data_IF_154426176487
#
_entry.id   IF_154426176487
#
_cell.length_a   1.000
_cell.length_b   1.000
_cell.length_c   1.000
_cell.angle_alpha   90.00
_cell.angle_beta   90.00
_cell.angle_gamma   90.00
#
_symmetry.space_group_name_H-M   'P 1'
#
loop_
_entity.id
_entity.type
_entity.pdbx_description
1 polymer ?
#
# COMPACT_ATOMS: atom_id res chain seq x y z
N UNK A 1 -8.64 -1.17 -24.88
CA UNK A 1 -7.39 -0.79 -25.69
C UNK A 1 -6.89 0.12 -24.37
N UNK A 2 -5.83 -0.42 -23.38
CA UNK A 2 -5.47 0.22 -22.42
C UNK A 2 -4.29 0.04 -22.04
N UNK A 3 -3.25 1.23 -22.84
CA UNK A 3 -1.60 0.74 -23.03
C UNK A 3 -1.25 0.73 -21.70
N UNK A 4 -0.35 0.69 -21.10
CA UNK A 4 0.10 0.50 -19.70
C UNK A 4 0.71 1.85 -19.65
N UNK A 5 -0.09 2.73 -19.40
CA UNK A 5 0.34 3.91 -18.96
C UNK A 5 1.45 4.39 -17.94
N UNK A 6 2.66 5.38 -18.81
CA UNK A 6 3.47 5.40 -17.40
C UNK A 6 2.95 6.22 -16.61
N UNK A 7 3.56 6.47 -15.11
CA UNK A 7 3.31 7.50 -14.23
C UNK A 7 3.52 8.98 -14.77
N UNK A 8 4.23 9.35 -15.90
CA UNK A 8 4.13 10.86 -16.28
C UNK A 8 3.25 10.86 -17.21
N UNK A 9 2.59 9.86 -18.08
CA UNK A 9 1.29 10.02 -18.97
C UNK A 9 0.41 10.26 -17.87
N UNK A 10 -0.13 9.46 -16.98
CA UNK A 10 -0.92 9.35 -16.29
C UNK A 10 -1.04 10.92 -15.23
N UNK A 11 0.29 11.55 -14.94
CA UNK A 11 0.40 12.75 -14.34
C UNK A 11 -0.64 13.74 -15.04
N UNK A 12 0.31 13.87 -16.29
CA UNK A 12 -0.23 15.00 -17.68
C UNK A 12 -1.17 14.83 -17.48
N UNK A 13 -2.21 13.71 -17.27
CA UNK A 13 -3.55 13.67 -17.84
C UNK A 13 -4.61 14.39 -16.73
N UNK A 14 -3.95 14.10 -15.60
CA UNK A 14 -4.32 14.64 -14.14
C UNK A 14 -4.37 16.01 -14.08
N UNK A 15 -3.40 16.78 -14.34
CA UNK A 15 -2.86 18.11 -14.98
C UNK A 15 -3.69 18.80 -15.63
N UNK A 16 -4.41 18.35 -17.05
CA UNK A 16 -4.75 18.54 -17.65
C UNK A 16 -6.46 18.71 -17.44
N UNK A 17 -7.04 17.68 -16.66
CA UNK A 17 -8.23 17.83 -16.10
C UNK A 17 -8.53 18.55 -14.67
N UNK A 18 -9.19 19.75 -15.19
CA UNK A 18 -9.38 20.84 -13.70
C UNK A 18 -9.91 20.11 -12.84
N UNK A 19 -10.65 18.98 -12.29
CA UNK A 19 -11.05 18.73 -11.02
C UNK A 19 -9.49 17.69 -10.32
N UNK A 20 -9.11 17.06 -11.17
CA UNK A 20 -7.88 15.91 -10.78
C UNK A 20 -6.53 17.27 -9.98
N UNK A 21 -6.33 18.23 -11.43
CA UNK A 21 -5.01 19.03 -11.23
C UNK A 21 -5.64 19.59 -9.93
N UNK A 22 -6.85 20.09 -9.45
CA UNK A 22 -7.08 20.57 -8.37
C UNK A 22 -6.76 20.19 -6.95
N UNK A 23 -7.16 18.68 -6.56
CA UNK A 23 -6.94 18.13 -5.83
C UNK A 23 -5.65 17.36 -5.66
N UNK A 24 -4.68 17.42 -6.68
CA UNK A 24 -3.61 16.85 -6.85
C UNK A 24 -2.80 18.23 -6.30
N UNK A 25 -2.95 19.64 -6.72
CA UNK A 25 -2.49 20.12 -6.08
C UNK A 25 -2.09 20.28 -5.18
N UNK A 26 -3.79 20.03 -4.16
CA UNK A 26 -4.14 20.17 -2.77
C UNK A 26 -2.93 19.14 -1.83
N UNK A 27 -2.75 17.83 -2.46
CA UNK A 27 -2.32 16.36 -1.83
C UNK A 27 -0.96 17.44 -1.78
N UNK A 28 -0.27 17.78 -3.17
CA UNK A 28 1.25 17.85 -3.39
C UNK A 28 1.71 19.49 -2.01
N UNK A 29 0.81 20.39 -1.92
CA UNK A 29 0.80 21.26 -1.23
C UNK A 29 1.12 20.87 0.54
N UNK A 30 0.93 19.64 1.00
CA UNK A 30 1.18 18.99 2.34
C UNK A 30 2.23 17.96 1.66
N UNK A 31 2.42 17.32 1.32
CA UNK A 31 3.31 16.80 0.93
C UNK A 31 4.85 17.24 0.33
N UNK A 32 4.95 18.36 -0.53
CA UNK A 32 6.14 18.18 -1.00
C UNK A 32 6.76 19.68 -0.54
N UNK A 33 6.29 20.33 0.77
CA UNK A 33 7.12 21.19 1.67
C UNK A 33 8.34 20.90 2.19
N UNK A 34 9.44 21.80 1.54
CA UNK A 34 10.66 21.32 1.49
C UNK A 34 11.88 21.44 2.87
N UNK A 35 10.93 21.37 4.18
CA UNK A 35 11.80 21.08 4.98
C UNK A 35 11.61 20.14 6.45
N UNK A 36 10.02 19.89 6.44
CA UNK A 36 9.62 18.99 7.27
C UNK A 36 8.46 18.80 6.90
N UNK A 37 8.03 17.67 5.76
CA UNK A 37 7.01 16.74 5.61
C UNK A 37 6.33 16.36 7.18
N UNK A 38 4.97 16.21 7.21
CA UNK A 38 4.68 16.23 8.41
C UNK A 38 3.50 15.01 7.97
N UNK A 39 4.09 14.03 7.91
CA UNK A 39 3.43 12.46 7.60
C UNK A 39 2.35 12.65 7.58
N UNK A 40 1.82 12.75 9.01
CA UNK A 40 -0.01 12.31 8.81
C UNK A 40 -0.80 13.10 8.35
N UNK A 41 -0.31 14.44 8.24
CA UNK A 41 -0.87 15.70 7.18
C UNK A 41 -0.75 14.76 5.98
N UNK A 42 0.27 14.74 5.25
CA UNK A 42 0.69 14.15 3.86
C UNK A 42 -0.40 13.03 3.66
N UNK A 43 -0.64 11.92 4.40
CA UNK A 43 -1.00 10.66 4.64
C UNK A 43 -2.95 10.73 4.94
N UNK A 44 -3.35 12.15 5.73
CA UNK A 44 -4.57 12.47 5.16
C UNK A 44 -4.92 13.40 4.12
N UNK A 45 -4.09 13.94 3.79
CA UNK A 45 -3.99 14.92 2.33
C UNK A 45 -4.11 13.60 0.91
N UNK A 46 -3.15 12.67 1.15
CA UNK A 46 -3.35 11.25 0.38
C UNK A 46 -4.19 10.58 0.43
N UNK A 47 -4.55 10.31 1.76
CA UNK A 47 -6.01 9.63 1.97
C UNK A 47 -7.64 10.37 0.68
N UNK A 48 -7.76 11.69 1.14
CA UNK A 48 -9.13 12.57 0.75
C UNK A 48 -8.51 12.48 -0.96
N UNK A 49 -7.15 12.90 -1.57
CA UNK A 49 -7.09 12.30 -3.08
C UNK A 49 -7.71 11.27 -3.37
N UNK A 50 -6.93 9.85 -3.11
CA UNK A 50 -7.20 8.94 -3.90
C UNK A 50 -8.83 8.11 -3.42
N UNK A 51 -9.54 8.72 -2.33
CA UNK A 51 -10.55 8.47 -1.92
C UNK A 51 -11.99 9.26 -2.77
N UNK A 52 -11.36 10.41 -3.33
CA UNK A 52 -12.17 11.85 -3.55
C UNK A 52 -12.13 11.49 -5.12
N UNK A 53 -11.23 10.75 -6.06
CA UNK A 53 -11.00 10.67 -7.34
C UNK A 53 -11.85 9.69 -8.19
N UNK A 54 -12.64 9.71 -8.91
CA UNK A 54 -12.94 8.53 -9.67
C UNK A 54 -12.05 7.45 -9.66
N UNK A 55 -12.94 6.28 -9.62
CA UNK A 55 -11.71 5.25 -9.26
C UNK A 55 -11.13 4.08 -10.22
N UNK A 56 -11.29 4.89 -11.35
CA UNK A 56 -10.43 4.53 -12.62
C UNK A 56 -9.40 5.87 -12.88
N UNK A 57 -9.78 6.76 -12.07
CA UNK A 57 -8.30 7.84 -12.06
C UNK A 57 -7.37 7.24 -10.94
N UNK A 58 -8.16 6.96 -9.87
CA UNK A 58 -7.07 6.76 -8.57
C UNK A 58 -6.35 4.96 -8.90
N UNK A 59 -6.88 4.35 -9.30
CA UNK A 59 -6.15 3.06 -10.22
C UNK A 59 -5.18 3.62 -11.32
N UNK A 60 -5.25 4.41 -12.50
CA UNK A 60 -4.44 4.73 -12.87
C UNK A 60 -3.42 4.84 -11.91
N UNK A 61 -3.12 6.08 -11.02
CA UNK A 61 -2.33 6.40 -10.27
C UNK A 61 -1.45 5.70 -9.47
N UNK A 62 -2.57 4.84 -8.79
CA UNK A 62 -1.87 4.03 -8.01
C UNK A 62 -1.12 3.03 -8.55
N UNK A 63 -1.33 2.28 -9.61
CA UNK A 63 -0.99 1.56 -10.76
C UNK A 63 0.06 2.33 -11.59
N UNK A 64 0.29 2.82 -12.21
CA UNK A 64 1.53 3.57 -13.06
C UNK A 64 2.58 2.70 -12.63
N UNK A 65 3.45 2.96 -13.78
CA UNK A 65 5.01 2.24 -13.60
C UNK A 65 6.03 3.30 -14.48
N UNK A 66 7.15 3.10 -14.49
CA UNK A 66 7.91 3.51 -15.24
C UNK A 66 9.37 2.50 -15.56
N UNK A 67 9.68 2.30 -16.97
CA UNK A 67 10.55 2.09 -17.29
C UNK A 67 12.01 2.80 -17.13
N UNK A 68 12.74 1.56 -17.00
CA UNK A 68 14.36 2.57 -16.83
C UNK A 68 15.25 2.84 -18.03
N UNK A 69 15.50 3.62 -18.09
CA UNK A 69 15.83 5.08 -17.30
C UNK A 69 15.05 6.19 -17.17
N UNK A 70 14.00 6.06 -17.52
CA UNK A 70 12.99 7.25 -17.19
C UNK A 70 12.92 8.30 -15.88
N UNK A 71 14.27 8.99 -15.91
CA UNK A 71 13.62 10.06 -14.99
C UNK A 71 12.77 10.81 -14.72
N UNK A 72 12.07 11.70 -15.70
CA UNK A 72 11.00 11.80 -15.69
C UNK A 72 9.75 11.10 -15.19
N UNK A 73 9.38 10.34 -15.38
CA UNK A 73 8.80 8.86 -14.84
C UNK A 73 8.96 8.85 -13.67
N UNK A 74 10.04 8.21 -13.13
CA UNK A 74 10.19 8.16 -11.62
C UNK A 74 10.23 9.14 -10.73
N UNK A 75 10.30 10.98 -11.28
CA UNK A 75 9.85 11.63 -10.72
C UNK A 75 8.15 12.18 -10.24
N UNK A 76 7.90 11.80 -11.21
CA UNK A 76 6.36 11.72 -11.09
C UNK A 76 5.61 10.55 -10.79
N UNK A 77 6.51 9.55 -10.58
CA UNK A 77 6.57 8.44 -9.66
C UNK A 77 6.13 9.04 -8.18
N UNK A 78 7.52 9.42 -7.53
CA UNK A 78 7.18 9.22 -6.47
C UNK A 78 6.71 10.55 -6.28
N UNK A 79 6.40 11.48 -6.56
CA UNK A 79 5.18 12.63 -6.36
C UNK A 79 3.77 12.05 -5.95
N UNK A 80 3.56 11.20 -7.08
CA UNK A 80 2.38 10.49 -7.27
C UNK A 80 1.72 9.90 -6.00
N UNK A 81 3.14 8.79 -5.61
CA UNK A 81 2.99 8.07 -4.89
C UNK A 81 3.63 8.60 -2.90
N UNK A 82 3.74 9.74 -3.14
CA UNK A 82 3.59 10.50 -1.70
C UNK A 82 5.08 10.56 -0.81
N UNK A 83 6.16 10.04 -1.88
CA UNK A 83 7.84 9.43 -1.56
C UNK A 83 8.52 11.17 -1.61
N UNK A 84 9.12 11.77 -0.93
CA UNK A 84 9.37 10.76 0.51
C UNK A 84 8.74 10.94 1.88
N UNK A 85 7.75 11.29 1.73
CA UNK A 85 6.75 12.05 2.82
C UNK A 85 6.00 11.01 3.44
N UNK A 86 5.04 10.68 2.87
CA UNK A 86 3.99 10.00 3.49
C UNK A 86 4.12 8.23 3.39
N UNK A 87 5.53 7.72 2.74
CA UNK A 87 5.86 6.36 2.95
C UNK A 87 6.98 6.24 3.72
N UNK A 88 7.81 7.22 3.55
CA UNK A 88 9.45 6.61 4.18
C UNK A 88 9.42 7.58 5.04
N UNK A 89 9.93 6.47 6.58
CA UNK A 89 9.94 7.16 7.59
C UNK A 89 11.62 6.56 7.97
N UNK A 90 12.66 7.46 8.75
CA UNK A 90 13.77 7.21 8.95
C UNK A 90 13.79 7.24 10.72
N UNK A 91 13.96 5.89 11.12
CA UNK A 91 14.26 4.59 10.73
C UNK A 91 13.48 4.16 10.37
N UNK A 92 13.82 3.18 8.77
CA UNK A 92 12.10 2.26 8.54
C UNK A 92 11.57 0.99 9.69
N UNK A 93 10.35 1.06 9.95
CA UNK A 93 9.95 0.24 10.82
C UNK A 93 9.76 -1.25 10.04
N UNK A 94 9.47 -2.17 11.72
CA UNK A 94 9.46 -3.44 10.80
C UNK A 94 8.21 -3.95 10.15
N UNK A 95 7.79 -4.57 9.34
CA UNK A 95 6.59 -4.99 8.37
C UNK A 95 5.57 -5.30 9.70
N UNK A 96 6.03 -6.09 10.81
CA UNK A 96 5.14 -6.14 12.37
C UNK A 96 4.78 -4.85 12.76
N UNK A 97 5.67 -4.23 13.34
CA UNK A 97 5.08 -2.99 13.83
C UNK A 97 4.23 -2.29 12.42
N UNK A 98 4.87 -1.86 11.34
CA UNK A 98 3.33 -1.21 10.69
C UNK A 98 1.83 -2.15 10.74
N UNK A 99 2.11 -3.16 10.79
CA UNK A 99 0.62 -3.70 11.16
C UNK A 99 0.04 -3.63 12.94
N UNK A 100 0.92 -3.40 13.54
CA UNK A 100 0.74 -3.05 15.06
C UNK A 100 0.31 -1.64 14.68
N UNK A 101 0.92 -0.46 14.44
CA UNK A 101 0.51 1.14 14.15
C UNK A 101 -0.87 0.73 13.65
N UNK A 102 -1.18 0.24 12.46
CA UNK A 102 -2.08 0.00 11.69
C UNK A 102 -3.49 -0.14 12.97
N UNK A 103 -3.43 -1.34 13.32
CA UNK A 103 -4.63 -1.69 13.96
C UNK A 103 -4.68 -1.11 15.34
N UNK A 104 -4.18 -0.04 16.36
CA UNK A 104 -3.99 0.95 16.57
C UNK A 104 -4.43 2.24 16.31
N UNK A 105 -4.75 2.52 14.75
CA UNK A 105 -5.33 3.21 14.36
C UNK A 105 -6.70 3.29 13.50
N UNK A 106 -7.91 4.22 14.23
CA UNK A 106 -9.33 3.55 13.76
C UNK A 106 -9.33 3.51 11.81
N UNK A 107 -8.65 4.72 11.27
CA UNK A 107 -8.82 4.07 10.06
C UNK A 107 -8.45 3.44 8.94
N UNK A 108 -7.16 2.83 9.54
CA UNK A 108 -7.02 1.68 9.36
C UNK A 108 -7.39 0.25 9.96
N UNK A 109 -8.27 0.15 11.04
CA UNK A 109 -8.46 -0.74 11.74
C UNK A 109 -10.38 -1.24 11.60
N UNK A 110 -11.05 -0.14 10.56
CA UNK A 110 -12.28 -0.61 10.20
C UNK A 110 -13.08 -1.44 11.51
N UNK A 111 -13.17 -0.76 12.50
CA UNK A 111 -13.77 -1.69 13.58
C UNK A 111 -14.46 -2.95 13.64
N UNK A 112 -13.90 -3.82 13.28
CA UNK A 112 -14.60 -5.53 14.17
C UNK A 112 -13.20 -6.28 13.99
N UNK A 113 -12.30 -6.88 14.55
CA UNK A 113 -13.01 -7.87 15.79
C UNK A 113 -11.53 -7.77 16.65
N UNK A 114 -11.17 -7.58 18.02
CA UNK A 114 -9.77 -7.67 18.47
C UNK A 114 -8.95 -9.06 19.33
N UNK A 115 -7.73 -8.99 18.93
CA UNK A 115 -6.82 -10.22 19.29
C UNK A 115 -5.54 -9.35 19.86
N UNK A 116 -5.45 -10.44 21.00
CA UNK A 116 -4.41 -10.28 21.81
C UNK A 116 -3.35 -11.64 21.68
N UNK A 117 -1.89 -11.16 20.94
CA UNK A 117 -0.74 -12.12 21.10
C UNK A 117 -1.38 -14.06 21.32
N UNK A 118 -0.63 -14.25 20.10
CA UNK A 118 -0.49 -15.88 20.32
C UNK A 118 -1.44 -16.73 20.26
N UNK A 119 -2.67 -16.52 20.42
CA UNK A 119 -3.72 -16.58 19.36
C UNK A 119 -4.19 -15.91 18.68
N UNK A 120 -3.52 -14.93 17.94
CA UNK A 120 -3.57 -13.57 18.13
C UNK A 120 -3.94 -13.40 16.29
N UNK A 121 -3.28 -14.58 15.18
CA UNK A 121 -4.00 -14.05 14.07
C UNK A 121 -5.50 -13.57 13.48
N UNK A 122 -5.95 -14.22 14.02
CA UNK A 122 -7.99 -14.39 14.43
C UNK A 122 -8.48 -13.02 13.91
N UNK A 123 -7.82 -12.19 13.98
CA UNK A 123 -8.74 -10.71 13.46
C UNK A 123 -7.45 -10.03 12.49
N UNK A 124 -6.64 -10.62 11.83
CA UNK A 124 -5.63 -9.75 10.75
C UNK A 124 -6.70 -9.75 9.37
N UNK A 125 -6.64 -8.17 9.42
CA UNK A 125 -6.61 -7.23 8.82
C UNK A 125 -8.33 -7.13 7.94
N UNK A 126 -8.40 -6.03 7.67
CA UNK A 126 -8.95 -5.14 6.65
C UNK A 126 -9.54 -5.87 5.16
N UNK A 127 -10.70 -5.36 4.83
CA UNK A 127 -10.93 -5.63 3.37
C UNK A 127 -9.63 -6.02 2.44
N UNK A 128 -8.76 -5.19 2.77
CA UNK A 128 -7.69 -5.71 1.86
C UNK A 128 -7.39 -6.54 1.66
N UNK A 129 -6.99 -7.77 3.38
CA UNK A 129 -6.72 -9.06 3.25
C UNK A 129 -7.68 -9.71 2.80
N UNK A 130 -9.06 -9.57 2.76
CA UNK A 130 -10.16 -10.64 2.11
C UNK A 130 -9.71 -10.61 1.44
N UNK A 131 -10.13 -9.40 0.65
CA UNK A 131 -9.93 -9.27 -1.09
C UNK A 131 -8.97 -9.96 -1.79
N UNK A 132 -7.68 -9.87 -1.46
CA UNK A 132 -6.52 -9.92 -2.19
C UNK A 132 -6.21 -11.31 -1.60
N UNK A 133 -6.07 -11.85 -0.53
CA UNK A 133 -4.80 -13.00 0.10
C UNK A 133 -5.88 -13.97 0.72
N UNK A 134 -7.33 -14.03 0.83
CA UNK A 134 -7.92 -15.11 2.23
C UNK A 134 -7.71 -16.12 1.05
N UNK A 135 -7.46 -16.23 -0.55
CA UNK A 135 -7.67 -17.81 -0.70
C UNK A 135 -6.76 -18.26 -0.70
N UNK A 136 -5.42 -17.81 -0.28
CA UNK A 136 -4.26 -18.53 0.35
C UNK A 136 -4.37 -18.69 1.47
N UNK A 137 -4.59 -17.25 2.50
CA UNK A 137 -4.97 -17.96 4.03
C UNK A 137 -5.53 -18.94 4.72
N UNK A 138 -6.83 -18.63 3.75
CA UNK A 138 -7.48 -20.09 4.25
C UNK A 138 -7.59 -21.41 4.24
N UNK A 139 -6.58 -21.55 3.25
CA UNK A 139 -5.47 -22.95 3.97
C UNK A 139 -4.96 -23.36 4.77
N UNK A 140 -4.29 -22.05 4.95
CA UNK A 140 -3.26 -22.12 6.39
C UNK A 140 -3.92 -21.44 7.70
N UNK A 141 -4.93 -20.96 7.72
CA UNK A 141 -6.05 -20.28 8.86
C UNK A 141 -4.38 -19.70 10.01
N UNK A 142 -4.33 -20.27 11.05
CA UNK A 142 -3.31 -19.87 12.27
C UNK A 142 -2.25 -20.93 12.27
N UNK A 143 -1.87 -21.47 11.50
CA UNK A 143 -0.87 -22.64 11.39
C UNK A 143 0.31 -21.66 10.63
N UNK A 144 1.26 -21.40 11.61
CA UNK A 144 2.20 -20.53 11.46
C UNK A 144 3.20 -21.20 10.33
N UNK A 145 3.31 -22.69 10.56
CA UNK A 145 4.47 -23.21 10.01
C UNK A 145 4.16 -23.87 8.14
N UNK A 146 2.51 -23.68 8.37
CA UNK A 146 1.81 -23.54 7.00
C UNK A 146 1.95 -22.03 6.05
N UNK A 147 1.50 -21.11 6.87
CA UNK A 147 1.81 -19.83 6.23
C UNK A 147 3.30 -18.99 5.88
N UNK A 148 4.74 -20.13 6.78
CA UNK A 148 5.35 -19.70 6.25
C UNK A 148 6.11 -20.72 4.74
N UNK A 149 5.48 -22.15 5.04
CA UNK A 149 5.75 -22.45 3.29
C UNK A 149 4.94 -21.74 2.54
N UNK A 150 3.73 -21.05 2.65
CA UNK A 150 3.26 -20.31 1.69
C UNK A 150 4.53 -18.90 0.57
N UNK A 151 5.16 -18.64 1.60
CA UNK A 151 5.81 -17.51 1.34
C UNK A 151 7.02 -17.84 0.76
N UNK A 152 7.50 -19.11 0.18
CA UNK A 152 8.50 -19.36 -0.47
C UNK A 152 8.16 -19.73 -2.28
N UNK A 153 6.53 -20.44 -2.24
CA UNK A 153 6.09 -20.74 -3.53
C UNK A 153 5.28 -19.00 -4.06
N UNK A 154 5.96 -18.22 -3.53
CA UNK A 154 5.13 -16.93 -4.65
C UNK A 154 3.73 -16.97 -4.52
N UNK A 155 3.36 -16.64 -3.39
CA UNK A 155 1.58 -16.76 -2.94
C UNK A 155 0.79 -15.22 -3.89
N UNK A 156 0.01 -15.81 -4.78
CA UNK A 156 -0.52 -15.14 -6.01
C UNK A 156 -1.56 -14.29 -4.94
N UNK A 157 -1.88 -13.33 -5.31
CA UNK A 157 -3.24 -12.49 -4.93
C UNK A 157 -4.32 -12.94 -6.03
N UNK A 158 -5.68 -12.75 -5.94
CA UNK A 158 -6.55 -12.58 -6.29
C UNK A 158 -6.78 -11.36 -7.86
N UNK A 159 -6.07 -10.56 -7.16
CA UNK A 159 -5.62 -9.11 -8.31
C UNK A 159 -7.49 -9.04 -9.19
N UNK A 160 -8.37 -9.34 -8.11
CA UNK A 160 -9.80 -8.90 -8.68
C UNK A 160 -9.65 -7.40 -8.18
N UNK A 161 -11.44 -6.60 -9.15
CA UNK A 161 -11.64 -5.56 -8.72
C UNK A 161 -11.96 -5.21 -7.34
N UNK A 162 -12.29 -6.08 -6.81
CA UNK A 162 -12.42 -5.47 -5.36
C UNK A 162 -10.52 -5.57 -4.72
N UNK A 163 -10.11 -6.28 -4.46
CA UNK A 163 -8.54 -6.27 -4.53
C UNK A 163 -8.08 -5.00 -4.76
N UNK A 164 -8.27 -4.44 -5.91
CA UNK A 164 -7.92 -3.34 -6.56
C UNK A 164 -8.74 -2.16 -5.67
N UNK A 165 -9.84 -2.53 -5.47
CA UNK A 165 -10.45 -0.81 -4.87
C UNK A 165 -9.98 -1.32 -3.29
N UNK A 166 -10.01 -2.22 -2.92
CA UNK A 166 -9.14 -2.30 -1.39
C UNK A 166 -7.51 -2.02 -0.84
N UNK A 167 -7.09 -2.58 -2.01
CA UNK A 167 -6.01 -1.78 -2.21
C UNK A 167 -5.70 -0.40 -2.41
N UNK A 168 -6.23 0.07 -3.31
CA UNK A 168 -6.66 1.65 -3.07
C UNK A 168 -6.73 2.36 -1.74
N UNK A 169 -7.89 2.13 -1.31
CA UNK A 169 -8.31 2.24 -0.14
C UNK A 169 -7.34 2.51 1.08
N UNK A 170 -5.81 1.30 1.22
CA UNK A 170 -5.08 1.39 1.93
C UNK A 170 -4.30 3.16 1.54
N UNK A 171 -4.53 3.75 0.41
CA UNK A 171 -3.28 4.46 0.07
C UNK A 171 -3.72 5.86 1.09
N UNK A 172 -2.44 6.35 1.91
CA UNK A 172 -2.17 7.39 2.88
C UNK A 172 -2.83 6.76 3.82
N UNK A 173 -2.97 5.36 4.45
CA UNK A 173 -2.83 5.04 5.98
C UNK A 173 -1.39 4.37 6.58
N UNK A 174 -1.41 3.39 7.28
CA UNK A 174 -0.11 2.83 7.43
C UNK A 174 0.43 2.01 6.97
N UNK A 175 -0.62 1.18 5.96
CA UNK A 175 0.07 -0.03 5.29
C UNK A 175 0.86 0.59 4.05
N UNK A 176 0.90 1.87 3.58
CA UNK A 176 1.40 2.18 2.49
C UNK A 176 3.50 2.51 2.92
N UNK A 177 3.09 2.47 4.55
CA UNK A 177 4.59 2.98 4.79
C UNK A 177 5.46 1.72 4.55
N UNK A 178 6.91 1.85 4.18
CA UNK A 178 7.72 1.14 3.56
C UNK A 178 8.48 0.47 4.84
N UNK A 179 8.54 -0.65 4.95
CA UNK A 179 8.80 -1.23 5.97
C UNK A 179 10.04 -2.66 5.88
N UNK A 180 10.87 -2.85 6.74
CA UNK A 180 11.88 -4.18 6.77
C UNK A 180 11.83 -4.89 7.89
N UNK A 181 12.12 -6.28 7.34
CA UNK A 181 12.52 -7.18 7.89
C UNK A 181 14.08 -7.84 8.25
N UNK A 182 14.63 -6.60 7.93
CA UNK A 182 16.09 -7.06 7.76
C UNK A 182 16.44 -7.00 9.79
N UNK A 183 15.72 -5.87 10.57
CA UNK A 183 16.10 -5.99 12.16
C UNK A 183 15.25 -7.04 13.16
N UNK A 184 13.96 -7.80 12.63
CA UNK A 184 13.21 -8.40 13.63
C UNK A 184 14.10 -9.41 14.16
N UNK A 185 13.28 -9.56 15.27
CA UNK A 185 13.92 -10.89 15.91
C UNK A 185 13.67 -12.21 15.35
N UNK A 186 14.60 -13.24 15.39
CA UNK A 186 14.58 -14.53 14.92
C UNK A 186 13.06 -15.18 15.33
N UNK A 187 12.43 -15.05 16.40
CA UNK A 187 10.67 -15.41 16.54
C UNK A 187 9.87 -14.85 15.40
N UNK A 188 10.09 -14.11 14.97
CA UNK A 188 9.15 -12.88 14.36
C UNK A 188 9.33 -13.03 12.90
N UNK A 189 10.89 -13.77 12.48
CA UNK A 189 11.47 -12.95 11.29
C UNK A 189 10.47 -13.66 10.36
N UNK A 190 9.83 -14.91 10.50
CA UNK A 190 9.00 -15.24 9.37
C UNK A 190 7.55 -14.53 9.14
N UNK A 191 6.88 -14.26 10.07
CA UNK A 191 5.65 -13.65 9.98
C UNK A 191 5.85 -12.15 9.45
N UNK A 192 7.36 -11.59 9.96
CA UNK A 192 7.12 -9.85 9.33
C UNK A 192 7.46 -10.59 7.69
N UNK A 193 8.29 -11.13 7.29
CA UNK A 193 8.10 -11.95 5.77
C UNK A 193 7.25 -11.89 5.31
N UNK A 194 6.37 -12.61 6.02
CA UNK A 194 4.99 -12.63 4.91
C UNK A 194 4.25 -11.21 5.29
N UNK A 195 4.17 -10.75 5.87
CA UNK A 195 3.46 -9.20 5.96
C UNK A 195 4.24 -8.17 4.88
N UNK A 196 5.50 -7.92 5.10
CA UNK A 196 6.56 -7.51 3.74
C UNK A 196 6.49 -8.27 2.63
N UNK A 197 5.75 -9.12 2.60
CA UNK A 197 5.34 -10.14 0.50
C UNK A 197 3.73 -9.37 0.91
N UNK A 198 2.39 -9.27 1.43
CA UNK A 198 1.56 -9.29 1.35
C UNK A 198 1.67 -7.62 1.35
N UNK A 199 2.21 -6.50 1.78
CA UNK A 199 2.43 -5.34 1.45
C UNK A 199 2.94 -4.85 0.22
N UNK A 200 3.92 -5.49 -0.04
CA UNK A 200 5.10 -5.39 -1.27
C UNK A 200 5.28 -6.23 -1.89
N UNK A 201 4.72 -7.09 -2.67
CA UNK A 201 4.85 -8.33 -3.37
C UNK A 201 4.65 -7.52 -4.71
N UNK A 202 5.57 -7.96 -5.59
CA UNK A 202 5.45 -7.14 -6.87
C UNK A 202 5.60 -8.19 -7.97
N UNK A 203 4.72 -9.21 -7.60
CA UNK A 203 3.96 -10.22 -8.43
C UNK A 203 2.50 -9.98 -8.37
N UNK A 204 2.13 -9.42 -7.42
CA UNK A 204 0.58 -9.12 -6.99
C UNK A 204 0.43 -8.10 -7.66
N UNK A 205 1.33 -7.06 -7.42
CA UNK A 205 1.15 -5.19 -7.99
C UNK A 205 1.31 -5.59 -9.54
N UNK A 206 1.83 -6.55 -10.09
CA UNK A 206 2.37 -6.63 -11.46
C UNK A 206 0.81 -7.07 -12.44
N UNK A 207 0.06 -7.90 -11.63
CA UNK A 207 -1.12 -8.64 -11.59
C UNK A 207 -2.44 -7.48 -11.77
N UNK A 208 -2.55 -6.49 -10.81
CA UNK A 208 -3.05 -5.38 -10.79
C UNK A 208 -2.99 -4.46 -11.27
N UNK A 209 -1.71 -4.14 -12.28
CA UNK A 209 -1.76 -3.45 -13.56
C UNK A 209 -2.26 -3.99 -14.42
N UNK A 210 -2.94 -5.29 -14.53
CA UNK A 210 -3.71 -6.01 -16.36
C UNK A 210 -5.23 -5.78 -15.85
#
# INVERSE_FOLDING_TARGET
YTANRSCLDVNMDCVEDEVCNKQLSLYLKVCSVNKKCNMEECQAAMRFFYHNMPFEVAQMMTFCDCIQPDESCHSAKELLHGKPCATTSAPLPSCLSVIHMCEENELCSFKTIAVHFFSSVRKIFTTFWDKCWRHVTKECYDDEACLETLIKDDMPCSANADCKAAYISNWGTMLHVDCTCQNSPPAEQSLCKLFHHMLHSTSCFSQLRK
#
